data_IF_898589661148
#
_entry.id   IF_898589661148
#
_cell.length_a   1.000
_cell.length_b   1.000
_cell.length_c   1.000
_cell.angle_alpha   90.00
_cell.angle_beta   90.00
_cell.angle_gamma   90.00
#
_symmetry.space_group_name_H-M   'P 1'
#
loop_
_entity.id
_entity.type
_entity.pdbx_description
1 polymer ?
#
# COMPACT_ATOMS: atom_id res chain seq x y z
N UNK A 1 20.40 -0.04 7.55
CA UNK A 1 21.09 1.04 6.68
C UNK A 1 20.88 1.77 6.04
N UNK A 2 21.18 2.85 5.33
CA UNK A 2 21.52 3.72 4.32
C UNK A 2 22.68 3.75 3.94
N UNK A 3 22.77 4.19 2.19
CA UNK A 3 23.95 4.54 1.58
C UNK A 3 24.02 6.02 1.54
N UNK A 4 25.50 5.83 1.12
CA UNK A 4 26.10 7.39 0.89
C UNK A 4 24.43 7.31 -0.22
N UNK A 5 24.75 9.07 -0.36
CA UNK A 5 24.56 9.67 -1.54
C UNK A 5 25.54 9.13 -2.58
N UNK A 6 24.36 9.33 -4.26
CA UNK A 6 25.30 8.91 -5.30
C UNK A 6 24.30 9.91 -6.21
N UNK A 7 25.51 10.89 -7.07
CA UNK A 7 25.58 11.52 -8.15
C UNK A 7 24.93 10.93 -8.85
N UNK A 8 23.44 10.85 -9.21
CA UNK A 8 23.02 9.93 -10.06
C UNK A 8 21.33 11.43 -10.52
N UNK A 9 21.12 11.39 -11.67
CA UNK A 9 20.25 12.43 -12.23
C UNK A 9 19.21 11.39 -12.68
N UNK A 10 18.38 11.54 -11.85
CA UNK A 10 16.84 10.37 -11.74
C UNK A 10 15.45 11.45 -12.54
N UNK A 11 15.10 10.72 -13.91
CA UNK A 11 14.26 10.82 -14.78
C UNK A 11 12.94 11.29 -14.15
N UNK A 12 11.73 11.73 -14.12
CA UNK A 12 10.59 11.57 -13.48
C UNK A 12 9.91 10.67 -14.09
N UNK A 13 9.70 9.61 -13.14
CA UNK A 13 8.88 8.36 -14.16
C UNK A 13 9.95 7.49 -14.86
N UNK A 14 11.00 7.52 -14.18
CA UNK A 14 12.41 6.66 -14.84
C UNK A 14 12.57 5.54 -14.15
N UNK A 15 12.70 4.07 -14.81
CA UNK A 15 13.26 3.02 -14.17
C UNK A 15 14.96 3.31 -13.39
N UNK A 16 15.04 2.90 -12.27
CA UNK A 16 15.77 2.90 -11.48
C UNK A 16 16.61 1.16 -11.67
N UNK A 17 17.73 0.92 -11.97
CA UNK A 17 18.01 -0.01 -11.38
C UNK A 17 18.92 -0.23 -10.09
N UNK A 18 18.94 -1.12 -9.47
CA UNK A 18 19.72 -1.33 -7.55
C UNK A 18 20.43 -2.76 -7.97
N UNK A 19 21.71 -2.74 -7.79
CA UNK A 19 22.36 -3.68 -7.48
C UNK A 19 22.77 -3.83 -6.23
N UNK A 20 22.26 -4.75 -5.39
CA UNK A 20 22.73 -5.31 -4.24
C UNK A 20 23.58 -7.12 -4.51
N UNK A 21 24.82 -6.57 -3.32
CA UNK A 21 25.57 -7.84 -3.49
C UNK A 21 25.65 -8.15 -1.69
N UNK A 22 25.35 -9.55 -1.58
CA UNK A 22 25.20 -9.68 0.23
C UNK A 22 26.43 -10.62 -0.20
N UNK A 23 27.33 -10.29 0.80
CA UNK A 23 28.68 -10.67 1.14
C UNK A 23 28.56 -12.10 1.60
N UNK A 24 27.91 -12.05 2.35
CA UNK A 24 27.88 -13.75 3.21
C UNK A 24 26.53 -14.08 3.37
N UNK A 25 26.62 -15.30 3.74
CA UNK A 25 25.30 -16.42 3.81
C UNK A 25 24.38 -15.61 4.88
N UNK A 26 23.17 -15.23 4.28
CA UNK A 26 22.21 -14.39 4.86
C UNK A 26 21.46 -15.68 5.91
N UNK A 27 21.43 -16.75 5.85
CA UNK A 27 20.82 -17.81 6.35
C UNK A 27 21.31 -18.21 7.89
N UNK A 28 22.87 -17.77 7.80
CA UNK A 28 23.54 -17.20 9.22
C UNK A 28 23.61 -16.14 10.01
N UNK A 29 22.64 -15.74 9.64
CA UNK A 29 22.30 -14.08 10.20
C UNK A 29 21.21 -14.14 11.48
N UNK A 30 22.03 -13.40 12.33
CA UNK A 30 20.94 -13.51 13.55
C UNK A 30 19.83 -12.55 13.90
N UNK A 31 19.52 -11.66 12.74
CA UNK A 31 18.50 -10.97 12.51
C UNK A 31 17.62 -11.12 11.07
N UNK A 32 16.24 -11.59 11.46
CA UNK A 32 15.40 -11.91 10.24
C UNK A 32 15.58 -10.97 8.91
N UNK A 33 15.92 -11.54 7.62
CA UNK A 33 15.72 -11.07 6.14
C UNK A 33 14.75 -9.88 6.44
N UNK A 34 14.84 -9.32 5.66
CA UNK A 34 13.57 -7.68 5.43
C UNK A 34 12.98 -8.64 4.11
N UNK A 35 11.71 -8.75 3.96
CA UNK A 35 11.18 -9.23 2.83
C UNK A 35 9.73 -8.41 3.22
N UNK A 36 9.30 -8.54 1.84
CA UNK A 36 8.07 -7.79 1.37
C UNK A 36 7.15 -9.02 -0.07
N UNK A 37 6.78 -9.90 0.95
CA UNK A 37 6.34 -11.25 0.36
C UNK A 37 5.31 -10.85 -1.09
N UNK A 38 4.84 -9.80 -1.35
CA UNK A 38 4.06 -9.75 -2.55
C UNK A 38 4.18 -8.43 -3.16
N UNK A 39 5.88 -8.35 -3.56
CA UNK A 39 5.93 -6.73 -3.75
C UNK A 39 5.01 -6.57 -5.54
N UNK A 40 4.87 -7.47 -6.20
CA UNK A 40 4.63 -7.12 -7.53
C UNK A 40 5.36 -6.84 -8.71
N UNK A 41 6.39 -6.60 -8.43
CA UNK A 41 7.88 -6.52 -8.75
C UNK A 41 8.73 -7.64 -8.58
N UNK A 42 9.25 -7.84 -10.36
CA UNK A 42 10.00 -9.09 -10.30
C UNK A 42 11.71 -8.59 -9.57
N UNK A 43 12.36 -9.30 -8.99
CA UNK A 43 13.74 -8.72 -8.82
C UNK A 43 14.34 -10.31 -9.13
N UNK A 44 15.91 -9.67 -9.70
CA UNK A 44 16.42 -10.57 -10.32
C UNK A 44 17.36 -10.95 -9.38
N UNK A 45 18.13 -12.54 -9.47
CA UNK A 45 18.70 -12.96 -8.44
C UNK A 45 20.26 -13.81 -9.49
N UNK A 46 21.48 -13.05 -9.08
CA UNK A 46 22.78 -13.71 -10.22
C UNK A 46 22.80 -15.12 -9.62
N UNK A 47 23.80 -15.58 -10.51
CA UNK A 47 25.05 -16.62 -9.95
C UNK A 47 26.00 -16.03 -8.98
N UNK A 48 26.33 -17.04 -8.21
CA UNK A 48 26.85 -16.88 -7.04
C UNK A 48 28.23 -15.72 -7.29
N UNK A 49 28.74 -14.81 -6.67
CA UNK A 49 29.80 -13.76 -6.80
C UNK A 49 28.98 -12.68 -6.51
N UNK A 50 30.06 -11.65 -6.55
CA UNK A 50 29.47 -10.14 -6.48
C UNK A 50 29.41 -9.37 -7.94
N UNK A 51 28.65 -9.39 -8.95
CA UNK A 51 27.68 -8.64 -10.34
C UNK A 51 27.48 -7.24 -10.09
N UNK A 52 27.78 -6.81 -9.36
CA UNK A 52 27.50 -4.75 -9.15
C UNK A 52 28.27 -4.64 -10.20
N UNK A 53 27.37 -3.74 -10.92
CA UNK A 53 27.63 -2.86 -12.09
C UNK A 53 27.97 -4.03 -13.00
N UNK A 54 27.59 -4.82 -13.25
CA UNK A 54 27.25 -5.54 -14.39
C UNK A 54 26.49 -4.92 -15.72
N UNK A 55 27.32 -4.82 -16.85
CA UNK A 55 26.90 -4.62 -18.15
C UNK A 55 26.00 -5.52 -18.39
N UNK A 56 26.17 -6.48 -18.12
CA UNK A 56 24.73 -7.92 -18.41
C UNK A 56 25.42 -8.94 -16.78
N UNK A 57 23.81 -8.48 -16.08
CA UNK A 57 23.72 -9.33 -15.21
C UNK A 57 23.23 -10.64 -15.37
N UNK A 58 24.12 -11.79 -14.78
CA UNK A 58 24.06 -13.24 -14.96
C UNK A 58 22.85 -13.70 -14.16
N UNK A 59 22.11 -13.45 -14.40
CA UNK A 59 20.46 -13.79 -13.64
C UNK A 59 20.74 -15.57 -13.68
N UNK A 60 20.22 -15.93 -12.71
CA UNK A 60 20.39 -17.32 -12.07
C UNK A 60 18.82 -18.05 -12.09
N UNK A 61 17.87 -17.07 -11.37
CA UNK A 61 16.88 -17.26 -10.96
C UNK A 61 15.75 -15.83 -10.83
N UNK A 62 14.85 -15.70 -10.75
CA UNK A 62 13.75 -14.16 -10.17
C UNK A 62 12.79 -14.71 -8.91
N UNK A 63 12.04 -13.42 -8.24
CA UNK A 63 11.65 -13.87 -7.58
C UNK A 63 10.28 -13.72 -7.92
N UNK A 64 10.01 -13.90 -8.98
CA UNK A 64 8.49 -14.26 -8.86
C UNK A 64 8.20 -15.71 -8.94
N UNK A 65 7.28 -15.87 -8.64
CA UNK A 65 6.44 -16.92 -8.06
C UNK A 65 5.14 -17.01 -7.92
N UNK A 66 4.35 -18.41 -7.59
CA UNK A 66 2.92 -18.36 -7.61
C UNK A 66 2.65 -19.29 -6.37
N UNK A 67 1.29 -18.65 -6.05
CA UNK A 67 0.80 -18.49 -5.00
C UNK A 67 0.09 -19.55 -5.11
N UNK A 68 -0.17 -20.18 -3.99
CA UNK A 68 -1.34 -21.68 -3.41
C UNK A 68 -2.56 -21.27 -3.53
N UNK A 69 -2.47 -20.06 -4.40
CA UNK A 69 -3.72 -19.92 -4.97
C UNK A 69 -3.41 -20.36 -6.48
N UNK A 70 -2.73 -20.16 -7.14
CA UNK A 70 -2.06 -19.64 -8.16
C UNK A 70 -1.95 -18.86 -8.70
N UNK A 71 -2.14 -17.58 -8.39
CA UNK A 71 -1.85 -16.31 -8.62
C UNK A 71 -0.44 -16.09 -8.92
N UNK A 72 0.21 -14.98 -9.84
CA UNK A 72 1.87 -15.17 -9.88
C UNK A 72 1.71 -13.55 -8.90
N UNK A 73 2.88 -13.81 -8.06
CA UNK A 73 3.06 -12.45 -7.69
C UNK A 73 5.14 -12.21 -7.49
N UNK A 74 5.30 -11.21 -6.44
CA UNK A 74 7.05 -11.71 -6.51
C UNK A 74 7.32 -10.96 -4.95
N UNK A 75 8.50 -11.52 -4.49
CA UNK A 75 8.59 -11.04 -3.61
C UNK A 75 9.80 -9.41 -3.77
N UNK A 76 10.03 -8.96 -2.67
CA UNK A 76 11.35 -7.84 -2.64
C UNK A 76 11.78 -8.36 -1.08
N UNK A 77 13.27 -8.00 -1.52
CA UNK A 77 14.07 -8.36 -0.62
C UNK A 77 15.20 -7.15 0.12
N UNK A 78 15.39 -6.69 1.50
CA UNK A 78 16.73 -5.92 1.57
C UNK A 78 16.07 -4.29 1.25
N UNK A 79 15.99 -4.41 0.34
CA UNK A 79 15.56 -2.62 -0.27
C UNK A 79 14.46 -2.20 0.38
N UNK A 80 14.35 -1.52 1.00
CA UNK A 80 13.24 -0.77 2.25
C UNK A 80 12.59 0.77 1.70
N UNK A 81 13.31 1.04 0.79
CA UNK A 81 13.22 2.69 -0.12
C UNK A 81 14.12 3.05 -0.59
N UNK A 82 13.60 3.66 -1.56
CA UNK A 82 14.78 5.12 -2.57
C UNK A 82 14.75 6.01 -1.66
N UNK A 83 15.51 7.41 -1.79
CA UNK A 83 15.67 8.65 -1.62
C UNK A 83 16.38 9.43 -3.04
N UNK A 84 15.61 10.09 -3.20
CA UNK A 84 15.94 11.24 -4.08
C UNK A 84 16.06 12.70 -3.54
N UNK A 85 17.14 13.60 -4.07
CA UNK A 85 17.56 14.84 -3.53
C UNK A 85 16.88 15.84 -4.81
N UNK A 86 15.73 16.37 -4.38
CA UNK A 86 15.25 17.35 -5.08
C UNK A 86 15.64 19.03 -4.62
N UNK A 87 15.16 19.68 -6.17
CA UNK A 87 16.27 21.34 -6.17
C UNK A 87 15.02 21.82 -5.38
N UNK A 88 13.40 21.42 -5.22
CA UNK A 88 12.52 21.99 -4.60
C UNK A 88 11.67 21.57 -3.92
N UNK A 89 11.27 22.15 -2.77
CA UNK A 89 10.41 21.36 -1.52
C UNK A 89 9.24 20.17 -2.16
N UNK A 90 9.16 18.88 -2.02
CA UNK A 90 8.18 18.11 -2.38
C UNK A 90 7.26 17.71 -1.25
N UNK A 91 6.43 17.36 -1.21
CA UNK A 91 5.86 17.02 -0.32
C UNK A 91 5.78 15.12 -0.47
N UNK A 92 5.18 14.33 0.45
CA UNK A 92 5.33 12.60 0.57
C UNK A 92 4.03 12.33 0.48
N UNK A 93 3.48 11.90 0.04
CA UNK A 93 2.30 10.68 0.43
C UNK A 93 2.25 9.60 0.80
N UNK A 94 1.98 9.07 1.59
CA UNK A 94 2.17 7.28 1.81
C UNK A 94 0.98 6.74 1.61
N UNK A 95 0.86 5.99 0.62
CA UNK A 95 -0.60 4.88 0.96
C UNK A 95 -0.59 3.93 1.72
N UNK A 96 -0.92 3.99 2.94
CA UNK A 96 -0.69 3.24 3.72
C UNK A 96 -2.30 2.31 3.89
N UNK A 97 -1.73 0.88 3.89
CA UNK A 97 -3.21 0.04 3.83
C UNK A 97 -2.58 -1.32 4.16
N UNK A 98 -4.04 -2.35 3.33
CA UNK A 98 -3.49 -3.55 3.35
C UNK A 98 -3.10 -4.51 2.23
N UNK A 99 -3.73 -5.20 1.12
CA UNK A 99 -3.63 -6.05 -0.28
C UNK A 99 -3.61 -5.32 -1.30
N UNK A 100 -5.36 -4.09 -0.78
CA UNK A 100 -5.68 -3.70 -2.03
C UNK A 100 -4.94 -2.61 -1.81
N UNK A 101 -3.84 -1.81 -1.08
CA UNK A 101 -3.11 -0.83 -1.50
C UNK A 101 -1.90 -1.47 -2.36
N UNK A 102 -1.25 -2.08 -1.36
CA UNK A 102 -0.30 -3.20 -2.08
C UNK A 102 0.11 -3.69 -3.44
N UNK A 103 -1.27 -3.79 -3.93
CA UNK A 103 -2.03 -4.00 -5.33
C UNK A 103 -2.10 -5.23 -5.96
N UNK A 104 -2.76 -6.18 -5.21
CA UNK A 104 -3.22 -7.77 -5.14
C UNK A 104 -3.68 -7.58 -6.43
N UNK A 105 -2.85 -8.40 -8.00
CA UNK A 105 -4.19 -8.41 -8.60
C UNK A 105 -3.53 -7.80 -10.05
N UNK A 106 -3.09 -6.31 -9.24
CA UNK A 106 -2.37 -5.44 -10.08
C UNK A 106 -1.82 -5.37 -11.80
N UNK A 107 -1.07 -6.84 -11.33
CA UNK A 107 0.12 -7.32 -12.09
C UNK A 107 1.26 -7.26 -12.50
N UNK A 108 2.04 -8.48 -12.57
CA UNK A 108 3.53 -8.37 -12.14
C UNK A 108 4.55 -6.97 -13.07
N UNK A 109 4.82 -6.12 -12.60
CA UNK A 109 5.86 -4.93 -13.38
C UNK A 109 5.09 -4.51 -13.96
N UNK A 110 3.63 -4.33 -13.95
CA UNK A 110 2.58 -3.45 -13.94
C UNK A 110 2.27 -2.13 -13.70
N UNK A 111 2.99 -1.72 -12.65
CA UNK A 111 2.66 -0.60 -11.94
C UNK A 111 1.77 0.42 -12.19
N UNK A 112 0.37 -0.54 -11.44
CA UNK A 112 -0.91 -0.85 -11.89
C UNK A 112 -2.18 -0.54 -10.52
N UNK A 113 -1.14 -0.23 -10.10
CA UNK A 113 -1.42 -0.15 -8.49
C UNK A 113 -2.36 1.01 -8.36
N UNK A 114 -3.30 1.23 -7.46
CA UNK A 114 -4.16 2.53 -7.58
C UNK A 114 -2.78 3.36 -6.98
N UNK A 115 -2.20 3.47 -6.43
CA UNK A 115 -0.80 4.38 -5.29
C UNK A 115 0.10 5.03 -6.82
N UNK A 116 0.30 4.06 -7.49
CA UNK A 116 1.22 3.71 -8.86
C UNK A 116 0.60 5.10 -10.12
N UNK A 117 -1.05 4.64 -10.88
CA UNK A 117 -1.56 5.67 -10.99
C UNK A 117 -1.94 6.78 -10.45
N UNK A 118 -2.31 6.85 -9.15
CA UNK A 118 -2.18 8.19 -8.61
C UNK A 118 -1.19 9.24 -8.31
N UNK A 119 0.16 8.75 -8.64
CA UNK A 119 1.80 9.19 -8.55
C UNK A 119 1.48 9.78 -10.49
N UNK A 120 1.25 8.70 -11.30
CA UNK A 120 1.41 9.01 -12.48
C UNK A 120 0.19 10.38 -12.92
N UNK A 121 -0.92 10.38 -12.18
CA UNK A 121 -1.84 11.85 -12.42
C UNK A 121 -1.53 13.10 -11.44
N UNK A 122 -0.99 12.79 -10.61
CA UNK A 122 -0.34 13.84 -9.75
C UNK A 122 1.19 14.42 -10.87
N UNK A 123 1.91 13.63 -11.33
CA UNK A 123 2.67 14.11 -12.24
C UNK A 123 2.59 14.79 -12.88
N UNK A 124 1.51 14.18 -13.97
CA UNK A 124 0.72 14.80 -15.09
C UNK A 124 0.28 16.44 -14.96
N UNK A 125 -0.41 16.79 -13.48
CA UNK A 125 -1.14 17.90 -12.95
C UNK A 125 -0.46 18.54 -12.59
N UNK A 126 1.29 18.04 -12.67
CA UNK A 126 2.49 19.01 -12.08
C UNK A 126 1.85 19.26 -10.62
N UNK A 127 1.46 18.80 -10.32
CA UNK A 127 1.28 18.27 -8.41
C UNK A 127 2.76 17.95 -7.93
N UNK A 128 3.77 18.43 -7.27
CA UNK A 128 4.28 17.71 -6.62
C UNK A 128 4.39 17.29 -5.32
N UNK A 129 4.57 15.99 -5.84
CA UNK A 129 3.96 15.27 -4.05
C UNK A 129 4.44 13.70 -4.77
N UNK A 130 5.70 12.96 -4.16
CA UNK A 130 6.00 11.79 -4.29
C UNK A 130 4.92 10.60 -3.61
N UNK A 131 4.59 9.76 -4.02
CA UNK A 131 3.50 8.57 -3.42
C UNK A 131 4.29 7.47 -3.47
N UNK A 132 4.30 6.90 -1.72
CA UNK A 132 5.21 5.97 -1.45
C UNK A 132 3.98 4.95 -1.08
N UNK A 133 3.87 3.80 -1.95
CA UNK A 133 3.42 2.69 -1.37
C UNK A 133 3.37 2.13 0.23
N UNK A 134 2.46 1.92 0.94
CA UNK A 134 3.13 1.28 2.31
C UNK A 134 1.85 -0.14 2.73
N UNK A 135 1.37 -0.02 1.54
CA UNK A 135 0.55 -1.62 1.20
C UNK A 135 1.42 -2.55 1.96
N UNK A 136 0.45 -3.46 3.29
CA UNK A 136 1.27 -4.87 3.34
C UNK A 136 -0.47 -6.06 3.53
N UNK A 137 0.38 -7.24 2.18
CA UNK A 137 -1.45 -8.31 1.89
C UNK A 137 -1.72 -8.65 3.60
N UNK A 138 -2.95 -8.68 3.47
CA UNK A 138 -3.35 -9.19 5.08
C UNK A 138 -3.16 -8.17 6.05
N UNK A 139 -2.53 -7.07 6.10
CA UNK A 139 -2.47 -5.86 6.84
C UNK A 139 -3.75 -6.13 7.46
N UNK A 140 -3.73 -5.59 9.26
CA UNK A 140 -4.57 -5.61 9.88
C UNK A 140 -4.46 -4.30 11.12
N UNK A 141 -5.60 -3.59 11.29
CA UNK A 141 -5.85 -2.86 11.80
C UNK A 141 -5.26 -3.02 13.48
N UNK A 142 -5.85 -3.75 14.40
CA UNK A 142 -5.22 -4.41 15.55
C UNK A 142 -4.82 -5.69 15.70
N UNK A 143 -4.37 -6.60 15.23
CA UNK A 143 -3.72 -7.57 14.99
C UNK A 143 -2.18 -7.70 14.09
N UNK A 144 -1.16 -8.62 14.93
CA UNK A 144 -0.72 -8.87 14.04
C UNK A 144 -0.81 -10.51 12.54
N UNK A 145 -0.45 -10.43 11.67
CA UNK A 145 -0.35 -11.73 10.87
C UNK A 145 0.14 -11.65 10.04
N UNK A 146 -0.08 -10.98 8.40
CA UNK A 146 1.18 -11.71 7.75
C UNK A 146 2.17 -10.62 7.94
N UNK A 147 2.09 -9.45 8.34
CA UNK A 147 3.11 -8.55 9.00
C UNK A 147 2.53 -7.84 10.26
N UNK A 148 3.32 -7.04 10.60
CA UNK A 148 2.95 -6.49 12.37
C UNK A 148 2.01 -5.50 11.71
N UNK A 149 0.62 -4.97 13.13
CA UNK A 149 -0.66 -4.32 12.37
C UNK A 149 -0.47 -3.19 12.31
N UNK A 150 -1.10 -2.38 11.83
CA UNK A 150 -1.31 -0.83 11.27
C UNK A 150 -0.58 -0.08 12.60
N UNK A 151 -1.12 -0.16 13.44
CA UNK A 151 -0.69 0.49 14.70
C UNK A 151 0.71 0.65 15.16
N UNK A 152 1.34 -0.96 14.78
CA UNK A 152 2.95 -1.09 15.53
C UNK A 152 3.56 -0.71 14.33
N UNK A 153 2.72 -0.37 13.27
CA UNK A 153 4.18 -0.64 11.81
C UNK A 153 3.78 1.34 11.72
N UNK A 154 3.02 1.96 12.02
CA UNK A 154 2.64 3.33 11.77
C UNK A 154 3.87 4.29 11.81
N UNK A 155 4.73 4.40 12.59
CA UNK A 155 5.98 5.44 13.28
C UNK A 155 6.98 4.74 12.07
N UNK A 156 6.72 3.69 11.96
CA UNK A 156 8.12 3.09 11.20
C UNK A 156 7.75 3.45 9.50
N UNK A 157 6.44 3.13 8.93
CA UNK A 157 6.23 2.91 7.44
C UNK A 157 5.53 4.21 7.34
N UNK A 158 4.80 5.35 7.79
CA UNK A 158 4.41 6.43 7.70
C UNK A 158 5.50 7.17 8.24
N UNK A 159 5.44 7.92 9.96
CA UNK A 159 5.67 8.82 9.95
C UNK A 159 7.73 9.22 10.12
N UNK A 160 8.32 8.07 9.83
CA UNK A 160 9.53 8.26 9.82
C UNK A 160 10.09 8.31 8.47
N UNK A 161 9.25 8.46 7.20
CA UNK A 161 9.27 8.83 5.96
C UNK A 161 9.55 10.08 5.61
N UNK A 162 11.13 10.58 4.87
CA UNK A 162 11.31 12.01 4.89
C UNK A 162 10.59 12.46 4.21
N UNK A 163 10.11 13.86 4.44
CA UNK A 163 9.40 14.33 3.68
C UNK A 163 7.65 13.97 3.53
N UNK A 164 7.08 12.84 4.61
CA UNK A 164 5.59 12.78 4.52
C UNK A 164 4.76 13.86 5.12
N UNK A 165 3.97 14.46 4.25
CA UNK A 165 2.97 15.60 4.67
C UNK A 165 1.40 15.13 5.00
N UNK A 166 1.25 14.24 3.71
CA UNK A 166 0.09 13.44 3.39
C UNK A 166 -0.15 11.52 3.80
N UNK A 167 -0.97 11.07 4.38
CA UNK A 167 -1.20 9.94 4.31
C UNK A 167 -2.43 9.78 4.15
N UNK A 168 -3.11 8.47 3.09
CA UNK A 168 -4.46 7.85 3.11
C UNK A 168 -4.17 6.66 4.11
N UNK A 169 -5.12 6.26 4.69
CA UNK A 169 -5.31 5.01 5.17
C UNK A 169 -6.60 4.43 4.72
N UNK A 170 -6.38 2.97 4.57
CA UNK A 170 -7.34 1.60 3.66
C UNK A 170 -6.71 0.47 4.68
N UNK A 171 -7.66 0.43 5.38
CA UNK A 171 -7.29 -0.94 6.23
C UNK A 171 -8.50 -1.02 7.25
N UNK A 172 -8.67 -2.34 7.42
CA UNK A 172 -9.84 -2.92 8.44
C UNK A 172 -10.53 -3.83 8.08
N UNK A 173 -10.50 -4.67 6.39
CA UNK A 173 -10.85 -5.41 5.76
C UNK A 173 -10.33 -6.94 6.09
N UNK A 174 -8.95 -7.27 6.66
CA UNK A 174 -8.81 -8.29 6.97
C UNK A 174 -9.28 -8.65 8.53
N UNK A 175 -9.44 -7.51 9.38
CA UNK A 175 -10.14 -7.36 10.58
C UNK A 175 -11.34 -7.79 10.34
N UNK A 176 -12.07 -7.45 9.77
CA UNK A 176 -13.62 -8.17 10.01
C UNK A 176 -13.70 -9.13 9.08
N UNK A 177 -12.67 -9.76 8.17
CA UNK A 177 -12.90 -11.21 7.58
C UNK A 177 -12.05 -12.00 8.06
N UNK A 178 -10.77 -11.81 8.74
CA UNK A 178 -10.26 -13.04 9.27
C UNK A 178 -10.15 -13.22 10.76
N UNK A 179 -11.70 -13.21 11.18
CA UNK A 179 -12.30 -13.64 12.10
C UNK A 179 -11.34 -14.93 13.07
N UNK A 180 -11.78 -16.32 12.05
CA UNK A 180 -11.46 -16.96 12.39
C UNK A 180 -12.29 -17.81 13.69
N UNK A 181 -11.93 -18.85 14.27
CA UNK A 181 -12.09 -19.03 15.75
C UNK A 181 -12.20 -17.91 17.11
N UNK A 182 -11.00 -16.93 16.50
CA UNK A 182 -11.05 -15.57 17.14
C UNK A 182 -11.95 -14.90 16.79
N UNK A 183 -13.06 -14.18 18.08
CA UNK A 183 -13.87 -13.21 17.59
C UNK A 183 -13.06 -12.06 16.69
N UNK A 184 -13.58 -11.75 15.66
CA UNK A 184 -13.32 -10.63 14.43
C UNK A 184 -13.38 -9.20 15.57
N UNK A 185 -12.96 -7.88 15.61
CA UNK A 185 -13.18 -7.06 16.68
C UNK A 185 -14.29 -6.42 16.06
N UNK A 186 -14.92 -5.39 17.34
CA UNK A 186 -16.25 -4.48 16.87
C UNK A 186 -15.57 -3.35 16.41
N UNK A 187 -16.84 -3.30 15.60
CA UNK A 187 -16.84 -1.40 15.21
C UNK A 187 -16.21 -0.57 15.89
N UNK A 188 -16.57 -0.11 17.32
CA UNK A 188 -15.63 0.91 18.13
C UNK A 188 -14.60 0.57 18.41
N UNK A 189 -13.65 -1.01 18.25
CA UNK A 189 -12.07 -1.04 18.23
C UNK A 189 -11.90 -0.67 17.12
N UNK A 190 -12.34 -0.79 15.89
CA UNK A 190 -11.60 -0.57 15.04
C UNK A 190 -11.58 1.00 14.94
N UNK A 191 -13.07 1.63 15.15
CA UNK A 191 -12.73 2.96 15.15
C UNK A 191 -11.88 3.57 16.13
N UNK A 192 -11.51 2.75 17.15
CA UNK A 192 -10.60 3.75 18.00
C UNK A 192 -9.40 3.46 17.70
N UNK A 193 -8.84 1.92 16.76
CA UNK A 193 -7.54 2.00 15.91
C UNK A 193 -7.37 2.95 15.16
N UNK A 194 -8.13 3.25 14.17
CA UNK A 194 -8.21 4.64 12.89
C UNK A 194 -7.80 5.72 14.14
N UNK A 195 -8.84 6.04 14.80
CA UNK A 195 -8.67 7.09 15.97
C UNK A 195 -6.99 7.47 15.97
N UNK A 196 -6.48 6.48 17.18
CA UNK A 196 -4.67 6.40 17.28
C UNK A 196 -3.95 6.61 15.94
N UNK A 197 -4.31 6.17 14.50
CA UNK A 197 -3.60 6.30 13.41
C UNK A 197 -3.86 7.86 13.41
N UNK A 198 -4.75 8.56 12.81
CA UNK A 198 -5.26 9.76 12.82
C UNK A 198 -4.18 10.71 14.03
N UNK A 199 -4.66 10.52 14.90
CA UNK A 199 -4.39 11.45 16.15
C UNK A 199 -2.38 11.35 16.06
N UNK A 200 -2.36 10.34 15.96
CA UNK A 200 -0.80 10.28 15.88
C UNK A 200 0.11 10.87 13.95
N UNK A 201 -0.85 10.61 12.98
CA UNK A 201 -0.26 11.41 12.32
C UNK A 201 -0.38 13.40 12.07
N UNK A 202 -1.64 13.21 13.03
CA UNK A 202 -1.74 15.12 12.91
C UNK A 202 -1.06 15.63 14.08
N UNK A 203 -0.64 14.92 14.79
CA UNK A 203 0.90 15.02 15.74
C UNK A 203 2.30 15.70 15.65
N UNK A 204 1.83 14.90 14.07
CA UNK A 204 3.49 15.19 13.20
C UNK A 204 2.65 16.49 12.36
N UNK A 205 1.49 16.91 12.03
CA UNK A 205 0.99 17.76 11.15
C UNK A 205 0.94 17.21 10.17
N UNK A 206 0.59 16.00 9.50
CA UNK A 206 0.30 15.25 8.69
C UNK A 206 -1.15 15.50 8.16
N UNK A 207 -1.48 15.59 6.77
CA UNK A 207 -3.05 15.76 6.68
C UNK A 207 -3.68 13.89 6.35
N UNK A 208 -4.79 13.74 6.90
CA UNK A 208 -4.92 12.18 6.82
C UNK A 208 -5.96 12.13 6.19
N UNK A 209 -6.92 10.92 4.90
CA UNK A 209 -6.98 10.59 4.20
C UNK A 209 -7.84 9.79 4.49
N UNK A 210 -9.20 9.28 4.72
CA UNK A 210 -9.66 7.59 5.49
C UNK A 210 -10.27 7.57 3.82
N UNK A 211 -9.62 5.94 3.09
CA UNK A 211 -10.17 5.05 2.35
C UNK A 211 -11.46 3.84 2.89
N UNK A 212 -12.57 4.34 2.41
CA UNK A 212 -13.70 3.11 2.84
C UNK A 212 -13.82 2.06 2.07
N UNK A 213 -13.85 0.97 3.09
CA UNK A 213 -13.25 -0.24 2.49
C UNK A 213 -14.53 -0.91 1.38
N UNK A 214 -13.80 -1.00 0.75
CA UNK A 214 -15.13 -1.84 -0.42
C UNK A 214 -15.64 -2.93 -0.19
N UNK A 215 -16.31 -3.43 -0.90
CA UNK A 215 -17.58 -4.48 -1.38
C UNK A 215 -16.66 -5.61 -1.33
N UNK A 216 -16.86 -6.66 -0.86
CA UNK A 216 -16.17 -7.54 -0.88
C UNK A 216 -17.21 -9.37 -0.84
N UNK A 217 -18.22 -8.89 -0.58
CA UNK A 217 -19.15 -10.16 -0.61
C UNK A 217 -19.03 -11.04 -2.32
N UNK A 218 -18.83 -12.50 -1.97
CA UNK A 218 -18.50 -13.56 -2.19
C UNK A 218 -16.53 -13.37 -1.66
N UNK A 219 -15.71 -13.07 -1.60
CA UNK A 219 -14.62 -13.36 -0.77
C UNK A 219 -14.84 -14.61 0.32
N UNK A 220 -13.74 -15.22 0.47
CA UNK A 220 -13.78 -16.32 1.39
C UNK A 220 -14.16 -16.59 2.67
N UNK A 221 -14.14 -14.84 3.61
CA UNK A 221 -14.29 -14.81 4.83
C UNK A 221 -15.30 -14.01 4.64
N UNK A 222 -16.01 -13.49 3.59
CA UNK A 222 -17.39 -12.72 4.05
C UNK A 222 -17.97 -13.31 4.51
N UNK A 223 -19.27 -12.90 5.57
CA UNK A 223 -19.66 -12.98 5.95
C UNK A 223 -21.34 -11.86 6.07
N UNK A 224 -22.40 -11.67 6.50
CA UNK A 224 -23.39 -11.12 6.83
C UNK A 224 -23.18 -10.09 8.05
N UNK A 225 -22.27 -10.38 9.26
CA UNK A 225 -21.93 -9.85 10.65
C UNK A 225 -20.61 -8.80 9.58
N UNK A 226 -19.86 -9.32 9.10
CA UNK A 226 -18.55 -8.97 8.78
C UNK A 226 -19.50 -7.72 7.96
N UNK A 227 -19.99 -7.59 7.06
CA UNK A 227 -20.77 -6.87 5.63
C UNK A 227 -21.55 -5.28 6.70
N UNK A 228 -22.20 -6.15 8.03
CA UNK A 228 -23.02 -4.83 9.02
C UNK A 228 -21.67 -4.25 9.52
N UNK A 229 -20.47 -4.46 9.57
CA UNK A 229 -19.02 -4.11 10.28
C UNK A 229 -18.74 -3.17 9.24
N UNK A 230 -18.25 -3.99 8.27
CA UNK A 230 -17.89 -2.71 6.84
C UNK A 230 -18.53 -1.43 7.05
N UNK A 231 -19.91 -1.50 6.68
CA UNK A 231 -21.10 -0.45 6.47
C UNK A 231 -20.48 0.33 7.90
N UNK A 232 -20.74 -0.09 9.17
CA UNK A 232 -20.88 0.98 10.03
C UNK A 232 -19.37 1.64 10.27
N UNK A 233 -18.54 1.31 9.88
CA UNK A 233 -16.92 1.60 9.71
C UNK A 233 -17.08 2.67 8.53
N UNK A 234 -17.61 2.27 6.92
CA UNK A 234 -17.47 3.06 6.58
C UNK A 234 -18.41 4.36 6.72
N UNK A 235 -19.95 4.77 7.17
CA UNK A 235 -20.77 5.12 7.69
C UNK A 235 -19.70 6.78 8.45
N UNK A 236 -19.40 6.04 9.44
CA UNK A 236 -18.74 6.39 10.29
C UNK A 236 -17.01 7.59 10.08
N UNK A 237 -16.47 6.65 8.84
CA UNK A 237 -15.79 7.10 7.94
C UNK A 237 -16.03 8.99 7.16
N UNK A 238 -17.19 8.30 6.69
CA UNK A 238 -17.84 9.24 6.20
C UNK A 238 -18.04 10.50 6.96
N UNK A 239 -19.38 10.14 8.09
CA UNK A 239 -20.04 11.11 8.62
C UNK A 239 -19.57 11.66 10.01
N UNK A 240 -18.14 11.21 10.47
CA UNK A 240 -17.32 11.91 11.51
C UNK A 240 -16.95 12.97 11.78
N UNK A 241 -16.11 13.18 10.74
CA UNK A 241 -15.50 14.59 10.16
C UNK A 241 -13.85 14.20 10.63
N UNK A 242 -13.65 12.71 11.30
CA UNK A 242 -12.14 12.61 12.03
C UNK A 242 -11.45 12.64 11.15
N UNK A 243 -11.73 12.29 9.59
CA UNK A 243 -10.20 12.21 8.63
C UNK A 243 -10.54 13.36 8.36
N UNK A 244 -9.37 14.28 7.42
CA UNK A 244 -9.22 15.68 6.17
C UNK A 244 -10.38 15.50 5.29
N UNK A 245 -10.47 14.18 4.67
CA UNK A 245 -11.07 13.98 3.34
C UNK A 245 -11.48 12.40 3.63
N UNK A 246 -12.05 12.10 2.80
CA UNK A 246 -12.81 10.48 2.58
C UNK A 246 -12.71 10.19 1.13
N UNK A 247 -12.09 9.15 1.00
CA UNK A 247 -11.70 8.63 -0.50
C UNK A 247 -12.55 7.33 -0.43
N UNK A 248 -14.23 7.95 -1.35
CA UNK A 248 -14.94 6.92 -0.98
C UNK A 248 -15.25 5.60 -2.20
N UNK A 249 -14.38 4.40 -1.92
CA UNK A 249 -13.82 3.48 -2.84
C UNK A 249 -15.17 2.53 -2.54
N UNK A 250 -15.61 2.50 -1.27
CA UNK A 250 -16.90 1.87 -1.63
C UNK A 250 -18.27 2.24 -2.22
N UNK A 251 -18.36 3.45 -2.37
CA UNK A 251 -19.19 3.35 -3.32
C UNK A 251 -19.04 3.72 -4.95
N UNK A 252 -17.63 4.21 -5.56
CA UNK A 252 -16.84 3.87 -7.02
C UNK A 252 -17.26 2.37 -7.13
N UNK A 253 -16.71 1.50 -6.55
CA UNK A 253 -16.68 -0.05 -6.44
C UNK A 253 -17.72 -0.62 -6.42
N UNK A 254 -19.21 -0.37 -5.48
CA UNK A 254 -20.01 -1.08 -5.34
C UNK A 254 -20.93 -1.41 -6.74
N UNK A 255 -21.26 -2.06 -7.03
CA UNK A 255 -22.74 -2.83 -8.02
C UNK A 255 -23.56 -2.08 -7.48
N UNK A 256 -24.24 -0.92 -8.13
CA UNK A 256 -25.83 -0.34 -8.05
C UNK A 256 -26.68 -1.53 -7.47
N UNK A 257 -26.78 -2.74 -8.33
CA UNK A 257 -27.95 -3.65 -8.34
C UNK A 257 -27.58 -4.66 -7.08
N UNK A 258 -26.54 -4.80 -6.40
CA UNK A 258 -26.00 -5.40 -5.09
C UNK A 258 -24.93 -4.64 -4.53
N UNK A 259 -25.05 -3.47 -3.26
CA UNK A 259 -24.30 -2.73 -2.86
C UNK A 259 -23.16 -3.83 -2.18
N UNK A 260 -23.23 -5.00 -1.91
CA UNK A 260 -22.88 -5.77 -1.11
C UNK A 260 -21.38 -6.18 -2.05
N UNK A 261 -21.47 -6.06 -3.06
CA UNK A 261 -20.43 -6.55 -4.49
C UNK A 261 -19.78 -6.08 -4.79
N UNK A 262 -18.71 -5.71 -5.23
CA UNK A 262 -17.93 -5.24 -6.04
C UNK A 262 -18.70 -5.22 -8.04
N UNK A 263 -18.71 -4.68 -8.25
CA UNK A 263 -18.81 -4.52 -9.75
C UNK A 263 -18.47 -5.54 -10.60
N UNK A 264 -18.71 -6.14 -11.53
CA UNK A 264 -18.04 -7.28 -12.09
C UNK A 264 -16.26 -6.95 -13.14
N UNK A 265 -16.96 -5.79 -13.89
CA UNK A 265 -15.92 -5.17 -14.04
C UNK A 265 -14.63 -4.57 -13.51
N UNK A 266 -15.41 -4.58 -11.83
CA UNK A 266 -13.63 -4.18 -10.92
C UNK A 266 -13.12 -5.42 -10.08
N UNK A 267 -13.96 -6.34 -10.12
CA UNK A 267 -13.12 -7.62 -9.51
C UNK A 267 -12.51 -8.78 -10.31
N UNK A 268 -11.71 -8.88 -9.57
CA UNK A 268 -10.39 -9.61 -10.24
C UNK A 268 -11.32 -10.89 -10.00
N UNK A 269 -12.24 -11.44 -9.69
CA UNK A 269 -12.51 -12.73 -9.59
C UNK A 269 -12.52 -13.39 -8.20
N UNK A 270 -11.85 -13.03 -7.47
CA UNK A 270 -11.58 -13.38 -5.71
C UNK A 270 -12.72 -12.93 -5.12
N UNK A 271 -13.46 -12.11 -5.87
CA UNK A 271 -14.45 -10.73 -4.84
C UNK A 271 -13.88 -9.97 -3.61
N UNK A 272 -12.78 -9.67 -3.87
CA UNK A 272 -11.99 -9.19 -2.12
C UNK A 272 -11.20 -7.71 -3.28
N UNK A 273 -10.34 -8.52 -4.13
CA UNK A 273 -9.26 -7.31 -4.65
C UNK A 273 -9.78 -7.27 -5.57
N UNK A 274 -10.05 -5.61 -6.39
CA UNK A 274 -9.84 -5.09 -7.44
C UNK A 274 -8.98 -5.72 -8.59
N UNK A 275 -9.61 -5.70 -9.92
CA UNK A 275 -8.92 -6.10 -11.26
C UNK A 275 -8.03 -4.45 -11.41
N UNK A 276 -7.21 -4.60 -12.46
CA UNK A 276 -6.54 -3.32 -13.14
C UNK A 276 -7.32 -2.18 -13.24
N UNK A 277 -8.90 -2.74 -13.74
CA UNK A 277 -9.76 -1.62 -14.21
C UNK A 277 -10.13 -1.57 -13.18
N UNK A 278 -10.48 -1.35 -11.75
CA UNK A 278 -10.92 -1.24 -10.66
C UNK A 278 -9.61 -0.82 -9.75
N UNK A 279 -8.33 -0.80 -10.08
CA UNK A 279 -7.34 -0.04 -9.44
C UNK A 279 -7.68 1.28 -10.34
N UNK A 280 -7.19 1.40 -11.39
CA UNK A 280 -7.54 2.38 -12.09
C UNK A 280 -8.43 3.52 -12.49
N UNK A 281 -9.67 2.13 -11.45
CA UNK A 281 -11.20 3.57 -10.97
C UNK A 281 -10.78 4.31 -9.81
N UNK A 282 -10.24 3.69 -8.66
CA UNK A 282 -10.25 4.07 -7.32
C UNK A 282 -8.71 5.22 -7.73
N UNK A 283 -7.40 5.16 -8.39
CA UNK A 283 -6.67 6.32 -8.18
C UNK A 283 -7.72 7.67 -9.31
N UNK A 284 -8.31 7.29 -10.70
CA UNK A 284 -9.23 8.29 -11.48
C UNK A 284 -10.32 8.92 -10.32
N UNK A 285 -10.63 8.34 -8.98
CA UNK A 285 -11.90 9.06 -8.22
C UNK A 285 -11.14 9.89 -7.41
N UNK A 286 -9.71 9.84 -7.16
CA UNK A 286 -8.96 11.09 -6.39
C UNK A 286 -8.79 12.26 -6.51
N UNK A 287 -9.85 13.03 -6.03
CA UNK A 287 -9.49 14.71 -6.25
C UNK A 287 -8.36 15.09 -6.20
N UNK A 288 -7.79 15.48 -6.52
CA UNK A 288 -6.09 16.17 -6.82
C UNK A 288 -6.37 17.27 -6.10
N UNK A 289 -7.24 18.32 -5.87
CA UNK A 289 -7.36 19.53 -5.34
C UNK A 289 -6.89 19.22 -3.80
N UNK A 290 -7.02 18.23 -3.29
CA UNK A 290 -6.92 17.39 -1.58
C UNK A 290 -5.11 17.85 -1.87
N UNK A 291 -4.95 17.67 -2.49
CA UNK A 291 -2.98 17.72 -2.52
C UNK A 291 -2.39 18.75 -3.01
N UNK A 292 -2.97 19.74 -3.51
CA UNK A 292 -2.93 21.73 -3.81
C UNK A 292 -2.88 22.01 -2.68
N UNK A 293 -1.82 23.05 -2.48
CA UNK A 293 -1.90 23.74 -1.19
C UNK A 293 -0.77 23.79 -0.20
N UNK A 294 -0.29 22.51 0.09
CA UNK A 294 0.36 21.53 1.60
C UNK A 294 1.62 21.45 1.47
N UNK A 295 2.48 22.45 0.72
CA UNK A 295 3.84 22.35 0.93
C UNK A 295 4.00 23.66 2.63
N UNK A 296 4.07 22.66 3.78
CA UNK A 296 4.03 23.89 5.39
C UNK A 296 5.65 24.04 4.68
N UNK A 297 5.71 25.65 4.34
CA UNK A 297 6.31 26.47 4.75
C UNK A 297 6.88 26.44 5.98
N UNK A 298 7.75 26.00 6.34
CA UNK A 298 8.74 25.92 8.02
C UNK A 298 9.85 27.10 8.16
#
# INVERSE_FOLDING_TARGET
MVSDPVDLAVKDSGDLVIDLHLPDDTSTWKSPVTVHPASWQVNYVSTPGNHVGATRFPVATTTAYRRGDGLASASSFFLARVEVAVAQPTGVLVAFGDSITDGTQSGLDANRRWPDLLAARLDAAGVRLSVVNGGIGGGRVLADGVGPNALARFDRDVLAQPGVTHVTVLEGVNDIGVGGAQASPTVAELIAGHRQLIDRARARGLRVYGGTIVPFEGAAYWTPEGEAKRQALNDWMRGSGAYDAVLDFDRLMRDPARPTRMRAEFDSGDHLHPAPAGYRAMADSINLDLFRGGVLTK
#
